data_IF_847436944410
#
_entry.id   IF_847436944410
#
_cell.length_a   1.000
_cell.length_b   1.000
_cell.length_c   1.000
_cell.angle_alpha   90.00
_cell.angle_beta   90.00
_cell.angle_gamma   90.00
#
_symmetry.space_group_name_H-M   'P 1'
#
loop_
_entity.id
_entity.type
_entity.pdbx_description
1 polymer ?
#
# COMPACT_ATOMS: atom_id res chain seq x y z
N UNK A 1 15.71 -4.66 15.77
CA UNK A 1 16.19 -4.06 14.65
C UNK A 1 15.76 -4.79 13.90
N UNK A 2 15.67 -6.45 13.55
CA UNK A 2 14.75 -7.31 12.44
C UNK A 2 13.19 -6.94 12.36
N UNK A 3 12.43 -6.41 13.59
CA UNK A 3 10.82 -6.40 13.35
C UNK A 3 10.54 -5.58 12.52
N UNK A 4 11.40 -3.85 12.33
CA UNK A 4 11.07 -3.03 11.63
C UNK A 4 11.61 -3.14 10.21
N UNK A 5 12.59 -3.63 10.03
CA UNK A 5 13.02 -4.20 8.98
C UNK A 5 12.14 -5.39 8.07
N UNK A 6 11.33 -6.39 8.47
CA UNK A 6 10.36 -7.25 8.12
C UNK A 6 9.22 -6.53 7.62
N UNK A 7 8.87 -5.73 8.54
CA UNK A 7 7.68 -4.87 8.04
C UNK A 7 7.54 -3.58 6.74
N UNK A 8 8.99 -3.13 6.91
CA UNK A 8 9.20 -2.62 5.87
C UNK A 8 9.17 -2.89 4.61
N UNK A 9 10.08 -4.69 4.32
CA UNK A 9 9.89 -5.09 3.05
C UNK A 9 8.63 -5.55 2.82
N UNK A 10 7.72 -6.12 3.68
CA UNK A 10 6.45 -6.36 3.47
C UNK A 10 5.79 -5.04 2.42
N UNK A 11 5.96 -3.91 2.98
CA UNK A 11 5.40 -2.63 2.68
C UNK A 11 6.09 -2.03 1.22
N UNK A 12 7.32 -2.40 0.91
CA UNK A 12 7.62 -2.16 -0.32
C UNK A 12 7.20 -3.34 -1.46
N UNK A 13 7.10 -4.71 -0.92
CA UNK A 13 6.49 -5.35 -1.38
C UNK A 13 5.23 -5.14 -1.70
N UNK A 14 3.94 -4.69 -0.99
CA UNK A 14 2.51 -4.34 -1.31
C UNK A 14 2.53 -2.88 -2.95
N UNK A 15 3.65 -2.40 -1.81
CA UNK A 15 3.47 -1.10 -3.21
C UNK A 15 4.05 -1.23 -4.38
N UNK A 16 5.06 -2.16 -4.58
CA UNK A 16 5.60 -2.73 -5.56
C UNK A 16 4.26 -3.51 -6.88
N UNK A 17 3.41 -4.55 -5.84
CA UNK A 17 2.61 -4.93 -6.34
C UNK A 17 1.43 -4.25 -6.98
N UNK A 18 1.08 -3.35 -6.08
CA UNK A 18 0.14 -2.21 -6.83
C UNK A 18 0.50 -1.65 -7.80
N UNK A 19 1.81 -1.07 -8.02
CA UNK A 19 2.38 -0.25 -9.59
C UNK A 19 2.54 -1.24 -10.42
N UNK A 20 2.78 -2.85 -10.17
CA UNK A 20 2.60 -3.59 -10.82
C UNK A 20 1.35 -4.02 -11.68
N UNK A 21 0.49 -3.69 -10.95
CA UNK A 21 -0.65 -3.65 -11.40
C UNK A 21 -1.75 -3.12 -12.28
N UNK A 22 -1.24 -1.10 -12.06
CA UNK A 22 -1.51 -0.49 -12.85
C UNK A 22 -0.44 -0.04 -14.13
N UNK A 23 1.00 -1.08 -13.74
CA UNK A 23 1.31 -0.99 -15.30
C UNK A 23 0.96 -2.24 -16.32
N UNK A 24 0.43 -3.52 -15.92
CA UNK A 24 -0.28 -4.18 -16.13
C UNK A 24 -2.00 -3.97 -16.94
N UNK A 25 -2.02 -2.49 -16.77
CA UNK A 25 -3.47 -2.26 -16.85
C UNK A 25 -4.66 -2.79 -16.10
N UNK A 26 -4.21 -3.49 -15.31
CA UNK A 26 -5.46 -3.62 -13.73
C UNK A 26 -5.13 -2.82 -12.38
N UNK A 27 -6.19 -1.32 -12.81
CA UNK A 27 -6.36 -0.53 -11.64
C UNK A 27 -6.64 -1.32 -10.12
N UNK A 28 -5.65 -1.44 -9.31
CA UNK A 28 -6.31 -1.74 -8.04
C UNK A 28 -7.18 -1.38 -7.77
N UNK A 29 -8.18 -1.87 -6.98
CA UNK A 29 -9.20 -1.47 -6.81
C UNK A 29 -9.32 -0.65 -5.19
N UNK A 30 -10.14 0.05 -5.03
CA UNK A 30 -10.57 0.69 -3.25
C UNK A 30 -10.68 -0.49 -2.48
N UNK A 31 -11.37 -2.02 -2.73
CA UNK A 31 -10.85 -2.79 -1.81
C UNK A 31 -10.06 -3.52 -1.99
N UNK A 32 -8.81 -3.47 -2.42
CA UNK A 32 -7.56 -4.30 -2.10
C UNK A 32 -6.71 -3.14 -1.68
N UNK A 33 -7.03 -1.94 -1.90
CA UNK A 33 -6.19 -0.41 -0.90
C UNK A 33 -6.46 -0.76 0.30
N UNK A 34 -8.40 -0.61 0.36
CA UNK A 34 -8.88 -1.23 1.42
C UNK A 34 -8.41 -2.10 2.82
N UNK A 35 -8.04 -2.83 2.20
CA UNK A 35 -8.02 -4.31 2.90
C UNK A 35 -6.02 -4.33 2.98
N UNK A 36 -5.43 -3.47 2.26
CA UNK A 36 -3.66 -3.51 2.99
C UNK A 36 -3.56 -2.65 3.89
N UNK A 37 -5.06 -1.39 3.80
CA UNK A 37 -4.72 -0.63 4.90
C UNK A 37 -5.14 -0.61 6.09
N UNK A 38 -5.98 -1.54 6.02
CA UNK A 38 -6.77 -2.28 7.65
C UNK A 38 -5.50 -3.28 7.98
N UNK A 39 -4.94 -4.31 7.02
CA UNK A 39 -4.17 -5.14 7.88
C UNK A 39 -2.74 -4.12 8.32
N UNK A 40 -2.20 -3.27 7.76
CA UNK A 40 -1.21 -2.18 8.21
C UNK A 40 -2.20 -1.44 9.92
N UNK A 41 -3.40 -1.14 9.70
CA UNK A 41 -3.57 -0.64 11.11
C UNK A 41 -4.24 -2.09 12.31
N UNK A 42 -4.50 -3.05 11.81
CA UNK A 42 -4.22 -4.19 12.64
C UNK A 42 -3.00 -4.45 13.50
N UNK A 43 -1.62 -4.43 12.60
CA UNK A 43 -0.28 -4.74 12.56
C UNK A 43 0.34 -3.39 13.42
N UNK A 44 -0.42 -2.42 13.79
CA UNK A 44 -0.45 -0.64 14.51
C UNK A 44 1.14 -0.10 13.44
N UNK A 45 0.81 -0.50 12.21
CA UNK A 45 2.18 0.30 11.22
C UNK A 45 1.40 1.23 10.35
N UNK A 46 0.67 2.13 11.31
CA UNK A 46 -0.25 3.30 11.24
C UNK A 46 0.84 4.00 10.18
N UNK A 47 2.27 4.58 10.38
CA UNK A 47 2.87 5.06 9.04
C UNK A 47 2.84 4.63 7.86
N UNK A 48 3.27 3.59 7.80
CA UNK A 48 2.65 2.62 6.65
C UNK A 48 1.59 3.17 5.74
N UNK A 49 0.25 2.60 6.89
CA UNK A 49 -1.01 2.83 6.40
C UNK A 49 -1.58 4.28 5.85
N UNK A 50 -0.60 5.54 6.19
CA UNK A 50 -0.73 6.70 6.01
C UNK A 50 0.14 6.84 4.42
N UNK A 51 1.32 6.49 4.62
CA UNK A 51 2.20 7.04 3.24
C UNK A 51 0.82 5.67 2.13
N UNK A 52 0.92 4.70 2.46
CA UNK A 52 -0.10 4.23 1.05
C UNK A 52 -1.49 5.15 0.50
N UNK A 53 -2.38 5.39 1.81
CA UNK A 53 -3.28 6.26 1.67
C UNK A 53 -2.98 7.87 0.65
N UNK A 54 -1.78 8.28 1.06
CA UNK A 54 -1.22 9.83 0.30
C UNK A 54 -0.61 9.26 -1.01
N UNK A 55 0.08 7.78 -1.29
CA UNK A 55 0.13 7.68 -2.51
C UNK A 55 -1.20 6.99 -3.86
N UNK A 56 -2.10 6.52 -3.04
CA UNK A 56 -3.14 6.41 -3.71
C UNK A 56 -4.03 8.03 -4.05
N UNK A 57 -3.96 8.74 -2.99
CA UNK A 57 -4.45 10.34 -3.67
C UNK A 57 -3.92 10.79 -4.67
N UNK A 58 -2.62 10.95 -4.91
CA UNK A 58 -1.98 11.39 -5.98
C UNK A 58 -2.37 10.53 -7.56
N UNK A 59 -2.78 9.11 -7.66
CA UNK A 59 -2.95 8.13 -8.59
C UNK A 59 -5.08 8.32 -8.64
N UNK A 60 -5.69 8.81 -8.03
CA UNK A 60 -6.74 8.88 -8.47
C UNK A 60 -6.87 10.34 -9.00
N UNK A 61 -6.21 11.33 -8.57
CA UNK A 61 -6.50 12.90 -8.80
C UNK A 61 -5.97 13.01 -10.45
N UNK A 62 -5.59 11.98 -11.13
CA UNK A 62 -4.87 12.17 -12.77
C UNK A 62 -6.17 11.29 -13.83
N UNK A 63 -7.42 10.90 -13.42
CA UNK A 63 -8.51 10.48 -13.89
C UNK A 63 -9.78 11.32 -14.25
#
# INVERSE_FOLDING_TARGET
MIHGLCKEVLFEEAVALLSEMEGNGCLPDAVTFETVIRALFEKDENDMAEKLLREMRVSQSQK
#
